data_IF_731293105565
#
_entry.id   IF_731293105565
#
_cell.length_a   1.000
_cell.length_b   1.000
_cell.length_c   1.000
_cell.angle_alpha   90.00
_cell.angle_beta   90.00
_cell.angle_gamma   90.00
#
_symmetry.space_group_name_H-M   'P 1'
#
loop_
_entity.id
_entity.type
_entity.pdbx_description
1 polymer ?
#
# COMPACT_ATOMS: atom_id res chain seq x y z
N UNK A 1 35.11 18.59 -34.25
CA UNK A 1 34.80 17.11 -34.40
C UNK A 1 33.75 17.42 -32.96
N UNK A 2 32.33 16.92 -33.29
CA UNK A 2 31.42 17.02 -32.59
C UNK A 2 31.06 15.55 -32.26
N UNK A 3 31.06 14.81 -31.12
CA UNK A 3 30.39 14.11 -30.24
C UNK A 3 29.01 14.08 -29.73
N UNK A 4 27.97 13.59 -29.73
CA UNK A 4 26.81 14.06 -29.24
C UNK A 4 26.55 13.76 -27.95
N UNK A 5 26.23 14.21 -26.93
CA UNK A 5 25.66 13.48 -25.29
C UNK A 5 24.13 13.37 -25.05
N UNK A 6 23.42 12.19 -25.12
CA UNK A 6 22.78 11.36 -24.71
C UNK A 6 22.65 11.80 -23.25
N UNK A 7 21.71 12.79 -22.55
CA UNK A 7 21.06 12.87 -21.39
C UNK A 7 19.50 12.63 -21.42
N UNK A 8 19.34 10.96 -21.64
CA UNK A 8 18.14 10.66 -20.58
C UNK A 8 17.96 10.49 -19.35
N UNK A 9 17.43 11.36 -18.81
CA UNK A 9 17.23 11.98 -17.46
C UNK A 9 15.72 12.24 -17.27
N UNK A 10 15.19 11.55 -16.88
CA UNK A 10 13.47 11.78 -15.84
C UNK A 10 13.46 12.83 -15.30
N UNK A 11 13.05 14.21 -15.74
CA UNK A 11 13.13 15.62 -15.07
C UNK A 11 13.00 15.46 -13.47
N UNK A 12 13.43 16.51 -12.71
CA UNK A 12 13.43 16.67 -11.24
C UNK A 12 12.14 16.78 -10.46
N UNK A 13 10.99 16.90 -11.26
CA UNK A 13 9.24 17.46 -10.97
C UNK A 13 8.98 16.19 -10.34
N UNK A 14 9.18 14.99 -10.81
CA UNK A 14 8.46 13.56 -10.44
C UNK A 14 8.47 13.81 -9.08
N UNK A 15 9.67 14.07 -7.93
CA UNK A 15 9.71 14.24 -6.71
C UNK A 15 9.08 14.69 -5.99
N UNK A 16 8.64 16.12 -6.54
CA UNK A 16 8.12 16.94 -5.66
C UNK A 16 6.34 16.51 -5.73
N UNK A 17 6.22 15.65 -7.11
CA UNK A 17 4.45 15.74 -7.44
C UNK A 17 4.11 14.66 -6.24
N UNK A 18 4.83 13.88 -5.83
CA UNK A 18 4.23 12.75 -4.89
C UNK A 18 4.58 13.03 -2.68
N UNK A 19 4.83 14.09 -2.76
CA UNK A 19 5.83 14.33 -0.95
C UNK A 19 4.77 15.52 -0.25
N UNK A 20 3.80 16.24 -0.72
CA UNK A 20 3.27 17.15 -0.35
C UNK A 20 2.21 16.32 0.72
N UNK A 21 2.35 16.73 1.64
CA UNK A 21 1.75 16.89 2.84
C UNK A 21 0.17 16.86 2.93
N UNK A 22 -1.00 16.31 3.25
CA UNK A 22 -2.63 16.43 3.30
C UNK A 22 -3.19 15.59 4.25
N UNK A 23 -4.44 15.98 4.44
CA UNK A 23 -5.35 15.99 5.71
C UNK A 23 -5.96 15.03 5.15
N UNK A 24 -7.14 14.09 5.56
CA UNK A 24 -7.20 12.55 5.59
C UNK A 24 -8.62 12.82 5.10
N UNK A 25 -9.34 12.27 3.99
CA UNK A 25 -10.38 11.84 3.67
C UNK A 25 -10.46 10.59 3.84
N UNK A 26 -11.26 9.37 4.63
CA UNK A 26 -10.96 8.00 4.60
C UNK A 26 -11.51 7.43 3.58
N UNK A 27 -10.99 6.12 2.95
CA UNK A 27 -11.16 5.06 2.45
C UNK A 27 -11.65 4.47 3.56
N UNK A 28 -12.84 3.33 3.08
CA UNK A 28 -13.44 2.31 3.78
C UNK A 28 -12.12 1.26 4.78
N UNK A 29 -11.96 0.85 5.91
CA UNK A 29 -11.19 0.38 6.84
C UNK A 29 -10.66 -0.62 6.97
N UNK A 30 -9.19 -1.42 6.03
CA UNK A 30 -9.47 -2.66 5.66
C UNK A 30 -9.23 -3.16 7.37
N UNK A 31 -10.02 -4.58 6.77
CA UNK A 31 -10.47 -5.38 7.70
C UNK A 31 -9.22 -6.47 7.83
N UNK A 32 -9.29 -6.64 9.02
CA UNK A 32 -7.94 -7.82 9.19
C UNK A 32 -8.31 -9.13 9.43
N UNK A 33 -8.35 -10.08 9.21
CA UNK A 33 -8.83 -11.65 9.02
C UNK A 33 -7.94 -12.00 9.96
N UNK A 34 -8.27 -13.52 10.38
CA UNK A 34 -7.53 -13.98 11.91
C UNK A 34 -6.30 -14.64 10.66
N UNK A 35 -6.27 -14.76 9.62
CA UNK A 35 -5.22 -15.18 8.74
C UNK A 35 -4.22 -14.56 8.69
N UNK A 36 -4.67 -13.07 8.28
CA UNK A 36 -3.65 -11.89 8.55
C UNK A 36 -2.61 -11.54 9.52
N UNK A 37 -2.98 -11.72 10.52
CA UNK A 37 -2.89 -11.89 11.85
C UNK A 37 -1.65 -12.56 12.14
N UNK A 38 -1.73 -14.21 11.30
CA UNK A 38 -0.65 -14.88 11.71
C UNK A 38 0.88 -14.58 11.53
N UNK A 39 1.06 -13.99 10.07
CA UNK A 39 2.67 -13.26 9.69
C UNK A 39 2.81 -12.22 10.96
N UNK A 40 2.16 -11.26 11.92
CA UNK A 40 2.57 -10.70 12.46
C UNK A 40 2.51 -11.16 14.09
N UNK A 41 2.67 -12.13 14.39
CA UNK A 41 2.89 -13.14 15.46
C UNK A 41 4.18 -13.99 15.58
N UNK A 42 4.54 -14.51 16.39
CA UNK A 42 5.84 -15.58 16.92
C UNK A 42 4.98 -16.30 17.53
N UNK A 43 6.28 -17.94 17.25
CA UNK A 43 6.09 -18.66 18.43
C UNK A 43 7.12 -18.72 19.45
N UNK A 44 8.28 -18.05 19.06
CA UNK A 44 9.11 -17.62 20.49
C UNK A 44 9.40 -16.51 20.96
N UNK A 45 8.22 -15.54 20.57
CA UNK A 45 8.46 -14.19 20.91
C UNK A 45 6.84 -13.83 20.89
N UNK A 46 6.27 -13.71 22.40
CA UNK A 46 4.69 -13.08 22.99
C UNK A 46 4.61 -11.67 22.35
N UNK A 47 4.06 -11.41 21.37
CA UNK A 47 3.72 -10.07 21.06
C UNK A 47 2.27 -9.76 21.79
N UNK A 48 2.92 -7.97 22.36
CA UNK A 48 1.45 -7.21 22.97
C UNK A 48 0.66 -6.60 21.81
N UNK A 49 -0.40 -7.16 21.96
CA UNK A 49 -1.39 -7.18 20.43
C UNK A 49 -1.61 -5.70 20.23
N UNK A 50 -1.66 -4.91 21.66
CA UNK A 50 -1.75 -3.54 21.61
C UNK A 50 -1.07 -2.88 20.86
N UNK A 51 0.35 -3.35 20.93
CA UNK A 51 1.73 -2.70 19.88
C UNK A 51 1.36 -3.02 18.89
N UNK A 52 0.83 -3.56 18.44
CA UNK A 52 0.32 -4.27 16.78
C UNK A 52 -0.28 -2.94 16.20
N UNK A 53 -1.80 -2.60 17.15
CA UNK A 53 -2.73 -1.89 16.86
C UNK A 53 -2.13 -0.89 16.84
N UNK A 54 -1.53 -0.34 17.81
CA UNK A 54 -0.67 1.02 18.15
C UNK A 54 -0.06 1.54 17.18
N UNK A 55 0.59 0.20 15.97
CA UNK A 55 1.55 0.87 14.53
C UNK A 55 0.78 0.72 13.82
N UNK A 56 -0.80 0.18 13.89
CA UNK A 56 -1.69 -0.05 12.66
C UNK A 56 -2.60 1.32 12.61
N UNK A 57 -2.48 2.17 13.52
CA UNK A 57 -2.90 2.78 14.04
C UNK A 57 -2.14 4.48 13.55
N UNK A 58 -0.79 4.28 13.59
CA UNK A 58 0.24 5.45 13.70
C UNK A 58 0.13 6.20 14.82
N UNK A 59 0.33 5.35 16.30
CA UNK A 59 0.48 5.96 17.14
C UNK A 59 2.15 5.61 17.62
N UNK A 60 3.02 6.94 17.96
CA UNK A 60 4.19 6.99 17.80
C UNK A 60 4.67 7.08 19.26
N UNK A 61 4.27 6.40 20.35
CA UNK A 61 4.74 6.51 21.82
C UNK A 61 6.22 5.60 21.80
N UNK A 62 6.79 6.31 22.92
CA UNK A 62 8.58 5.53 22.96
C UNK A 62 7.71 3.90 23.20
N UNK A 63 7.17 3.61 23.80
CA UNK A 63 6.58 2.01 24.26
C UNK A 63 6.45 1.33 22.69
N UNK A 64 5.24 2.49 21.81
CA UNK A 64 5.56 1.55 20.46
C UNK A 64 5.99 1.18 19.94
N UNK A 65 7.28 2.87 19.89
CA UNK A 65 8.27 2.39 19.00
C UNK A 65 9.38 1.77 19.60
N UNK A 66 9.48 1.49 20.60
CA UNK A 66 10.52 0.18 21.08
C UNK A 66 9.90 -0.93 20.96
N UNK A 67 8.62 -1.32 20.82
CA UNK A 67 8.14 -2.41 20.83
C UNK A 67 8.11 -2.51 19.46
N UNK A 68 7.89 -2.09 18.59
CA UNK A 68 7.56 -2.06 17.78
C UNK A 68 9.02 -2.55 16.59
N UNK A 69 10.41 -1.73 16.74
CA UNK A 69 11.48 -2.17 16.70
C UNK A 69 11.65 -3.34 17.07
N UNK A 70 11.59 -4.11 18.48
CA UNK A 70 12.37 -5.13 18.55
C UNK A 70 11.63 -6.15 18.08
N UNK A 71 9.97 -6.14 17.44
CA UNK A 71 9.25 -6.99 16.64
C UNK A 71 9.35 -7.30 15.47
N UNK A 72 10.33 -6.06 15.17
CA UNK A 72 10.46 -5.77 13.55
C UNK A 72 8.96 -5.44 12.78
N UNK A 73 8.32 -4.84 13.24
CA UNK A 73 6.58 -4.35 13.09
C UNK A 73 6.70 -2.94 12.88
N UNK A 74 7.97 -2.15 12.60
CA UNK A 74 7.82 -0.44 12.31
C UNK A 74 6.79 -0.21 10.98
N UNK A 75 7.51 -1.31 10.12
CA UNK A 75 6.32 -1.35 8.52
C UNK A 75 4.71 -1.32 8.49
N UNK A 76 4.37 -1.47 9.73
CA UNK A 76 2.94 -1.31 10.32
C UNK A 76 2.07 0.07 10.34
N UNK A 77 3.64 1.43 10.57
CA UNK A 77 2.76 2.52 11.36
C UNK A 77 2.48 2.91 10.17
N UNK A 78 1.04 3.68 10.49
CA UNK A 78 -0.55 4.11 10.17
C UNK A 78 -0.97 3.39 8.71
N UNK A 79 -0.61 1.92 8.88
CA UNK A 79 -1.29 1.23 7.64
C UNK A 79 -2.88 1.40 8.15
N UNK A 80 -3.37 1.54 8.95
CA UNK A 80 -4.99 1.12 9.40
C UNK A 80 -4.91 2.11 10.44
N UNK A 81 -5.14 3.45 9.79
CA UNK A 81 -5.51 4.59 10.83
C UNK A 81 -6.86 4.62 11.36
N UNK A 82 -8.09 3.71 10.14
CA UNK A 82 -9.47 3.60 11.21
C UNK A 82 -9.76 2.38 12.23
N UNK A 83 -8.56 1.77 12.36
CA UNK A 83 -8.68 0.82 13.52
C UNK A 83 -9.27 0.83 14.63
N UNK A 84 -9.82 0.63 15.16
CA UNK A 84 -10.51 1.12 16.79
C UNK A 84 -9.80 0.45 17.73
N UNK A 85 -9.53 1.47 19.01
CA UNK A 85 -8.60 0.40 19.85
C UNK A 85 -9.53 -1.20 20.12
N UNK A 86 -8.92 -2.23 19.98
CA UNK A 86 -9.46 -3.17 20.88
C UNK A 86 -9.49 -3.72 19.26
N UNK A 87 -9.68 -3.70 17.94
CA UNK A 87 -10.03 -3.82 16.59
C UNK A 87 -9.78 -4.80 16.29
N UNK A 88 -8.44 -5.74 16.79
CA UNK A 88 -7.77 -7.17 16.73
C UNK A 88 -8.09 -7.96 17.47
N UNK A 89 -8.67 -7.49 18.77
CA UNK A 89 -9.41 -8.98 19.50
C UNK A 89 -10.10 -9.99 19.43
N UNK A 90 -11.16 -9.76 18.70
CA UNK A 90 -11.88 -10.86 17.82
C UNK A 90 -11.12 -11.61 16.92
N UNK A 91 -10.37 -11.00 15.80
CA UNK A 91 -9.31 -11.61 15.50
C UNK A 91 -8.35 -12.48 16.28
N UNK A 92 -8.10 -11.71 17.03
CA UNK A 92 -6.89 -13.14 18.10
C UNK A 92 -7.90 -14.20 19.18
N UNK A 93 -9.07 -13.99 19.15
CA UNK A 93 -9.70 -14.79 19.61
C UNK A 93 -10.27 -15.90 18.71
N UNK A 94 -10.23 -15.71 17.64
CA UNK A 94 -10.60 -16.88 16.52
C UNK A 94 -9.15 -17.65 16.31
N UNK A 95 -8.15 -17.38 16.22
CA UNK A 95 -6.63 -17.45 16.07
C UNK A 95 -6.65 -18.51 17.30
N UNK A 96 -7.66 -18.58 18.98
CA UNK A 96 -7.31 -19.09 20.30
C UNK A 96 -8.11 -19.99 19.64
N UNK A 97 -9.33 -20.06 19.27
CA UNK A 97 -10.51 -21.12 19.26
C UNK A 97 -10.19 -21.99 18.41
N UNK A 98 -9.13 -21.46 17.19
CA UNK A 98 -8.04 -23.06 16.33
C UNK A 98 -7.52 -23.26 16.68
N UNK A 99 -6.75 -22.90 18.18
CA UNK A 99 -5.60 -23.75 18.39
C UNK A 99 -4.55 -22.83 17.88
N UNK A 100 -4.14 -22.51 17.28
CA UNK A 100 -3.16 -21.61 16.66
C UNK A 100 -2.74 -20.44 17.14
N UNK A 101 -3.21 -19.63 18.39
CA UNK A 101 -2.42 -18.53 19.37
C UNK A 101 -2.79 -19.07 20.43
N UNK A 102 -1.73 -18.76 21.47
CA UNK A 102 -2.76 -18.60 23.17
C UNK A 102 -2.56 -16.93 23.51
N UNK A 103 -3.15 -17.04 24.55
CA UNK A 103 -3.12 -15.28 25.20
C UNK A 103 -2.91 -15.70 26.24
N UNK A 104 -1.56 -14.43 27.50
CA UNK A 104 -0.99 -14.76 28.17
C UNK A 104 -2.10 -13.01 28.75
N UNK A 105 -3.12 -13.19 29.60
CA UNK A 105 -3.81 -12.43 29.57
C UNK A 105 -3.51 -11.37 31.23
N UNK A 106 -2.45 -11.63 31.83
CA UNK A 106 -1.42 -11.04 32.90
C UNK A 106 -0.72 -10.32 31.92
N UNK A 107 -0.18 -10.80 30.94
CA UNK A 107 0.91 -10.24 30.33
C UNK A 107 0.78 -9.19 29.22
N UNK A 108 -1.12 -9.44 28.35
CA UNK A 108 -1.62 -9.08 27.37
C UNK A 108 -0.87 -9.16 25.80
N UNK A 109 -0.27 -10.79 25.87
CA UNK A 109 0.71 -11.11 24.70
C UNK A 109 -0.26 -12.12 24.15
N UNK A 110 0.12 -12.10 23.18
CA UNK A 110 -0.55 -13.26 21.82
C UNK A 110 0.70 -13.86 21.39
N UNK A 111 0.69 -15.22 21.04
CA UNK A 111 1.87 -16.22 20.98
C UNK A 111 1.64 -17.25 20.12
N UNK A 112 2.21 -17.42 19.18
CA UNK A 112 1.73 -18.58 17.96
C UNK A 112 2.17 -19.97 18.85
N UNK A 113 0.77 -21.04 18.45
CA UNK A 113 1.33 -22.04 19.18
C UNK A 113 2.18 -22.80 17.89
N UNK A 114 2.76 -23.92 18.02
CA UNK A 114 3.08 -25.28 17.31
C UNK A 114 2.55 -24.96 15.85
N UNK A 115 1.04 -25.62 16.26
CA UNK A 115 0.22 -25.62 15.11
C UNK A 115 -0.29 -24.05 14.37
N UNK A 116 -0.01 -22.94 15.25
CA UNK A 116 -0.51 -21.68 14.53
C UNK A 116 0.97 -21.06 13.65
N UNK A 117 2.04 -21.76 13.77
CA UNK A 117 3.28 -21.46 13.85
C UNK A 117 3.07 -22.14 11.91
N UNK A 118 3.10 -23.63 11.98
CA UNK A 118 2.62 -24.71 10.64
C UNK A 118 1.61 -23.82 9.88
N UNK A 119 0.62 -23.88 10.03
CA UNK A 119 -0.31 -22.76 9.54
C UNK A 119 0.23 -21.37 8.76
N UNK A 120 0.87 -20.53 9.78
CA UNK A 120 1.57 -19.51 8.81
C UNK A 120 2.57 -20.05 7.79
N UNK A 121 3.11 -21.08 8.14
CA UNK A 121 4.51 -21.46 6.89
C UNK A 121 3.83 -21.95 5.62
N UNK A 122 2.51 -22.78 5.64
CA UNK A 122 1.63 -23.91 4.94
C UNK A 122 1.14 -22.46 4.26
N UNK A 123 0.50 -22.01 4.47
CA UNK A 123 -0.14 -20.87 3.53
C UNK A 123 0.64 -20.01 2.49
N UNK A 124 0.98 -19.80 1.43
CA UNK A 124 1.34 -18.80 0.37
C UNK A 124 0.84 -17.58 0.63
N UNK A 125 1.29 -16.90 1.84
CA UNK A 125 0.86 -15.47 2.31
C UNK A 125 2.02 -14.21 1.75
N UNK A 126 1.55 -13.62 0.96
CA UNK A 126 2.01 -12.09 0.56
C UNK A 126 3.29 -11.67 1.55
N UNK A 127 4.73 -11.71 0.79
CA UNK A 127 5.37 -10.73 1.88
C UNK A 127 5.89 -9.77 0.97
N UNK A 128 5.49 -8.43 1.25
CA UNK A 128 6.02 -7.50 0.93
C UNK A 128 7.18 -7.19 0.80
N UNK A 129 7.89 -6.77 -0.35
CA UNK A 129 9.23 -6.49 -0.85
C UNK A 129 9.95 -4.91 -0.68
N UNK A 130 8.67 -4.22 -0.69
CA UNK A 130 9.20 -2.43 -0.11
C UNK A 130 8.76 -1.97 1.29
N UNK A 131 8.66 -2.86 2.60
CA UNK A 131 8.29 -2.77 4.01
C UNK A 131 8.88 -1.75 4.10
N UNK A 132 10.10 -1.59 4.40
CA UNK A 132 11.18 -0.74 4.69
C UNK A 132 11.10 0.75 4.49
N UNK A 133 10.40 1.13 3.15
CA UNK A 133 10.29 2.60 2.60
C UNK A 133 8.59 2.81 3.23
N UNK A 134 7.99 1.97 3.47
CA UNK A 134 6.20 2.29 3.97
C UNK A 134 5.95 3.62 4.94
N UNK A 135 7.09 3.42 5.81
CA UNK A 135 7.03 4.24 7.22
C UNK A 135 7.17 6.10 7.02
N UNK A 136 7.91 6.08 5.42
CA UNK A 136 8.62 7.33 5.65
C UNK A 136 7.73 7.84 4.04
N UNK A 137 6.41 7.24 3.24
CA UNK A 137 5.93 7.39 2.54
C UNK A 137 4.06 8.10 3.24
N UNK A 138 3.53 8.03 2.46
CA UNK A 138 2.35 8.59 2.67
C UNK A 138 1.42 7.87 1.39
N UNK A 139 0.64 6.73 1.52
CA UNK A 139 -0.10 5.60 1.06
C UNK A 139 -0.90 6.10 0.48
N UNK A 140 -1.41 6.97 1.36
CA UNK A 140 -3.01 7.40 1.08
C UNK A 140 -2.49 8.78 -0.06
N UNK A 141 -1.68 9.62 0.30
CA UNK A 141 -1.51 10.72 -0.49
C UNK A 141 -0.81 10.28 -2.21
N UNK A 142 0.00 9.17 -1.80
CA UNK A 142 0.74 8.66 -3.13
C UNK A 142 -0.61 7.66 -4.19
N UNK A 143 -1.51 7.03 -3.70
CA UNK A 143 -2.56 6.64 -4.20
C UNK A 143 -3.91 7.60 -4.97
N UNK A 144 -4.06 8.49 -4.18
CA UNK A 144 -4.78 9.23 -4.79
C UNK A 144 -4.08 10.29 -5.98
N UNK A 145 -2.91 11.06 -6.20
CA UNK A 145 -2.38 11.53 -7.07
C UNK A 145 -2.19 10.50 -8.00
N UNK A 146 -1.26 9.31 -7.98
CA UNK A 146 -1.10 8.17 -9.42
C UNK A 146 -2.30 7.84 -9.60
N UNK A 147 -3.70 7.40 -8.64
CA UNK A 147 -4.50 6.66 -9.64
C UNK A 147 -5.54 8.32 -10.26
N UNK A 148 -5.62 9.09 -9.79
CA UNK A 148 -6.13 10.23 -10.06
C UNK A 148 -5.21 11.17 -11.68
N UNK A 149 -3.70 10.55 -11.70
CA UNK A 149 -2.95 10.89 -12.73
C UNK A 149 -3.39 10.20 -14.29
N UNK A 150 -3.21 8.58 -13.49
CA UNK A 150 -3.16 7.72 -14.55
C UNK A 150 -4.85 7.98 -15.29
N UNK A 151 -5.87 7.98 -14.43
CA UNK A 151 -7.25 8.13 -15.39
C UNK A 151 -7.20 9.48 -16.05
N UNK A 152 -6.60 10.83 -15.43
CA UNK A 152 -6.30 11.63 -16.74
C UNK A 152 -5.62 11.54 -17.80
N UNK A 153 -4.68 10.91 -18.00
CA UNK A 153 -3.37 10.20 -19.07
C UNK A 153 -4.40 9.32 -19.94
N UNK A 154 -4.84 8.18 -19.03
CA UNK A 154 -5.89 7.10 -19.91
C UNK A 154 -7.26 8.33 -21.19
N UNK A 155 -7.61 8.96 -19.94
CA UNK A 155 -9.26 10.05 -20.63
C UNK A 155 -8.20 10.96 -22.10
N UNK A 156 -7.24 11.36 -21.54
CA UNK A 156 -6.51 12.27 -22.54
C UNK A 156 -5.76 11.22 -23.47
N UNK A 157 -5.51 10.30 -23.95
CA UNK A 157 -4.80 9.43 -24.71
C UNK A 157 -6.16 8.89 -26.06
N UNK A 158 -7.14 9.14 -25.43
CA UNK A 158 -8.35 8.86 -25.79
C UNK A 158 -9.25 10.13 -26.53
N UNK A 159 -8.57 11.68 -26.02
CA UNK A 159 -9.41 12.09 -26.57
C UNK A 159 -10.23 12.54 -25.82
N UNK A 160 -10.75 12.00 -24.58
CA UNK A 160 -11.86 12.40 -23.67
C UNK A 160 -12.14 13.29 -23.02
N UNK A 161 -12.55 14.41 -22.84
CA UNK A 161 -12.14 15.70 -22.06
C UNK A 161 -13.71 15.47 -20.98
N UNK A 162 -14.85 15.03 -21.73
CA UNK A 162 -16.30 14.83 -20.57
C UNK A 162 -15.68 13.07 -19.94
N UNK A 163 -15.39 13.35 -18.76
CA UNK A 163 -15.50 12.28 -17.97
C UNK A 163 -15.14 12.20 -16.00
N UNK A 164 -15.99 11.82 -15.47
CA UNK A 164 -16.24 12.04 -13.68
C UNK A 164 -14.49 12.15 -13.47
N UNK A 165 -13.70 12.83 -12.77
CA UNK A 165 -13.05 12.60 -12.03
C UNK A 165 -13.04 11.58 -11.08
N UNK A 166 -11.58 10.84 -10.36
CA UNK A 166 -11.73 9.92 -9.03
C UNK A 166 -11.94 11.24 -8.53
N UNK A 167 -12.92 10.99 -6.94
CA UNK A 167 -12.82 11.72 -6.04
C UNK A 167 -11.78 11.67 -4.91
N UNK A 168 -11.10 12.58 -5.45
CA UNK A 168 -9.80 13.02 -4.45
C UNK A 168 -10.01 14.57 -3.97
N UNK A 169 -9.32 14.60 -2.63
CA UNK A 169 -9.03 15.89 -1.82
C UNK A 169 -8.30 16.70 -3.21
N UNK A 170 -8.84 18.55 -2.40
CA UNK A 170 -8.38 19.28 -3.37
C UNK A 170 -6.94 19.43 -3.94
N UNK A 171 -6.06 18.90 -3.04
CA UNK A 171 -4.76 19.27 -2.99
C UNK A 171 -4.15 18.38 -3.85
N UNK A 172 -4.65 16.99 -3.90
CA UNK A 172 -4.03 15.68 -4.83
C UNK A 172 -4.68 16.54 -6.25
N UNK A 173 -5.73 16.97 -6.12
CA UNK A 173 -6.87 16.95 -7.52
C UNK A 173 -5.44 18.50 -8.64
N UNK A 174 -5.12 19.28 -7.52
CA UNK A 174 -3.95 20.49 -8.09
C UNK A 174 -2.88 20.13 -8.27
N UNK A 175 -2.67 19.03 -7.11
CA UNK A 175 -0.67 18.67 -8.22
C UNK A 175 -0.76 17.83 -8.96
N UNK A 176 -2.72 16.85 -9.23
CA UNK A 176 -2.66 16.25 -10.51
C UNK A 176 -2.69 16.68 -11.68
N UNK A 177 -3.26 18.21 -11.49
CA UNK A 177 -3.56 19.42 -12.54
C UNK A 177 -2.31 19.75 -13.01
N UNK A 178 -1.32 20.44 -12.01
CA UNK A 178 -0.30 21.19 -12.28
C UNK A 178 0.91 20.39 -12.86
N UNK A 179 0.78 18.87 -12.77
CA UNK A 179 1.74 17.85 -13.26
C UNK A 179 1.21 17.91 -14.77
N UNK A 180 0.25 17.28 -14.91
CA UNK A 180 -0.54 17.20 -16.63
C UNK A 180 -0.50 18.47 -16.97
N UNK A 181 -0.28 19.91 -16.45
CA UNK A 181 -0.27 20.96 -17.61
C UNK A 181 1.55 20.67 -17.72
N UNK A 182 2.20 20.65 -17.07
CA UNK A 182 3.82 21.22 -17.25
C UNK A 182 3.74 19.65 -18.42
N UNK A 183 3.30 18.59 -18.06
CA UNK A 183 3.72 17.02 -19.16
C UNK A 183 2.86 16.97 -20.45
N UNK A 184 1.75 17.74 -20.16
CA UNK A 184 0.94 17.36 -21.38
C UNK A 184 1.89 17.65 -23.25
N UNK A 185 1.79 16.47 -24.04
CA UNK A 185 2.34 16.49 -24.92
C UNK A 185 1.60 14.96 -26.02
N UNK A 186 1.70 14.61 -27.12
CA UNK A 186 1.71 13.64 -27.91
C UNK A 186 2.34 12.04 -27.16
N UNK A 187 3.60 12.22 -26.42
CA UNK A 187 4.19 11.17 -26.09
C UNK A 187 3.41 11.17 -24.37
N UNK A 188 2.69 11.43 -23.63
CA UNK A 188 2.79 11.89 -22.59
C UNK A 188 2.15 9.88 -21.62
N UNK A 189 1.02 9.19 -22.83
CA UNK A 189 0.22 8.36 -22.70
C UNK A 189 1.42 7.40 -22.68
N UNK A 190 2.19 7.13 -23.70
CA UNK A 190 3.13 6.09 -24.22
C UNK A 190 4.64 6.33 -22.81
N UNK A 191 4.72 7.67 -22.45
CA UNK A 191 5.75 7.68 -21.52
C UNK A 191 5.73 7.69 -20.24
N UNK A 192 4.53 7.11 -19.57
CA UNK A 192 3.57 6.93 -18.79
C UNK A 192 3.56 5.62 -18.34
N UNK A 193 2.90 4.79 -19.68
CA UNK A 193 2.52 3.53 -19.59
C UNK A 193 4.24 2.46 -19.43
N UNK A 194 5.12 3.17 -20.14
CA UNK A 194 6.81 3.21 -19.97
C UNK A 194 7.42 2.64 -18.58
N UNK A 195 7.12 3.97 -18.11
CA UNK A 195 7.85 4.06 -16.66
C UNK A 195 6.87 3.41 -15.56
N UNK A 196 5.56 2.99 -15.51
CA UNK A 196 4.78 2.45 -15.26
C UNK A 196 5.25 0.95 -15.05
N UNK A 197 5.47 0.22 -16.21
CA UNK A 197 6.01 -1.02 -16.48
C UNK A 197 7.31 -1.44 -16.05
N UNK A 198 8.37 -0.12 -16.13
CA UNK A 198 9.69 -0.35 -15.56
C UNK A 198 9.75 -0.34 -13.95
N UNK A 199 8.92 0.14 -13.22
CA UNK A 199 8.83 0.21 -12.15
C UNK A 199 7.85 -1.39 -11.45
N UNK A 200 6.58 -1.84 -12.37
CA UNK A 200 6.04 -2.64 -11.69
C UNK A 200 6.67 -3.77 -11.89
N UNK A 201 7.67 -4.04 -12.94
CA UNK A 201 8.67 -5.04 -13.19
C UNK A 201 9.31 -5.52 -12.34
N UNK A 202 9.63 -4.60 -11.15
CA UNK A 202 10.90 -5.00 -9.91
C UNK A 202 10.05 -5.29 -8.91
N UNK A 203 8.74 -5.52 -8.50
CA UNK A 203 8.29 -6.07 -7.75
C UNK A 203 7.24 -7.55 -8.35
N UNK A 204 6.85 -8.59 -6.78
CA UNK A 204 6.30 -9.69 -7.63
C UNK A 204 5.20 -9.10 -8.13
N UNK A 205 5.01 -10.30 -9.56
CA UNK A 205 3.59 -9.90 -10.65
C UNK A 205 2.45 -9.51 -10.20
N UNK A 206 1.88 -10.61 -8.98
CA UNK A 206 0.79 -10.57 -8.69
C UNK A 206 0.64 -9.00 -7.81
N UNK A 207 1.81 -8.66 -7.02
CA UNK A 207 1.04 -7.64 -6.57
C UNK A 207 0.99 -5.88 -7.97
N UNK A 208 1.82 -6.31 -8.97
CA UNK A 208 1.77 -5.53 -10.45
C UNK A 208 0.37 -5.58 -10.55
N UNK A 209 -0.24 -6.67 -10.79
CA UNK A 209 -1.84 -6.73 -11.26
C UNK A 209 -2.90 -5.95 -10.14
N UNK A 210 -2.53 -6.40 -8.94
CA UNK A 210 -3.60 -6.01 -7.96
C UNK A 210 -3.05 -4.37 -7.91
N UNK A 211 -2.39 -3.60 -8.57
CA UNK A 211 -1.99 -2.20 -8.54
C UNK A 211 -2.91 -1.72 -9.32
N UNK A 212 -2.64 -2.69 -10.99
CA UNK A 212 -3.27 -2.31 -11.99
C UNK A 212 -4.62 -2.21 -12.33
N UNK A 213 -4.67 -3.44 -11.97
CA UNK A 213 -6.30 -4.09 -11.92
C UNK A 213 -7.33 -2.37 -11.26
N UNK A 214 -7.25 -1.84 -10.34
CA UNK A 214 -7.41 -0.95 -9.85
C UNK A 214 -7.80 0.75 -10.56
N UNK A 215 -6.69 0.94 -11.44
CA UNK A 215 -6.40 1.73 -12.04
C UNK A 215 -8.11 2.05 -13.07
N UNK A 216 -8.23 3.30 -12.94
CA UNK A 216 -9.34 3.66 -13.97
C UNK A 216 -9.60 4.45 -15.01
N UNK A 217 -10.06 4.51 -16.30
CA UNK A 217 -9.33 4.51 -17.12
C UNK A 217 -10.44 4.99 -18.52
N UNK A 218 -10.33 5.14 -19.44
CA UNK A 218 -11.55 5.22 -20.93
C UNK A 218 -12.09 3.62 -20.85
N UNK A 219 -13.57 4.03 -20.68
CA UNK A 219 -14.30 2.87 -20.55
C UNK A 219 -13.06 1.87 -19.78
N UNK A 220 -12.63 1.62 -19.01
CA UNK A 220 -12.42 0.85 -17.98
C UNK A 220 -12.53 1.19 -16.85
N UNK A 221 -13.71 1.03 -16.09
CA UNK A 221 -13.91 0.80 -14.21
C UNK A 221 -12.87 0.11 -14.08
N UNK A 222 -12.00 0.51 -13.13
CA UNK A 222 -10.92 0.14 -11.97
C UNK A 222 -11.81 -0.97 -11.08
N UNK A 223 -11.38 -2.19 -10.86
CA UNK A 223 -11.09 -3.46 -9.50
C UNK A 223 -11.68 -3.05 -8.19
N UNK A 224 -12.48 -2.74 -7.76
CA UNK A 224 -12.38 -2.76 -6.14
C UNK A 224 -11.42 -3.72 -5.51
N UNK A 225 -11.23 -3.82 -4.28
CA UNK A 225 -10.68 -4.57 -3.54
C UNK A 225 -11.27 -5.99 -3.13
N UNK A 226 -12.58 -5.93 -3.04
CA UNK A 226 -13.57 -6.87 -2.38
C UNK A 226 -13.87 -7.71 -4.04
N UNK A 227 -14.10 -7.09 -5.27
CA UNK A 227 -13.92 -8.18 -6.43
C UNK A 227 -12.72 -8.93 -6.27
N UNK A 228 -11.56 -8.36 -6.49
CA UNK A 228 -10.26 -8.84 -6.11
C UNK A 228 -10.13 -9.84 -5.24
N UNK A 229 -10.84 -9.52 -4.20
CA UNK A 229 -10.70 -10.77 -3.29
C UNK A 229 -11.31 -11.97 -3.48
N UNK A 230 -12.19 -11.96 -4.01
CA UNK A 230 -13.43 -12.97 -4.41
C UNK A 230 -12.58 -13.58 -6.09
N UNK A 231 -12.23 -12.81 -6.71
CA UNK A 231 -11.38 -13.48 -8.10
C UNK A 231 -9.90 -13.99 -7.45
N UNK A 232 -9.07 -13.77 -6.37
CA UNK A 232 -8.34 -14.31 -6.22
C UNK A 232 -7.90 -15.08 -4.95
N UNK A 233 -9.11 -15.24 -4.05
CA UNK A 233 -9.62 -15.53 -3.02
C UNK A 233 -8.65 -15.30 -1.96
N UNK A 234 -7.71 -14.04 -1.69
CA UNK A 234 -7.30 -13.31 -1.09
C UNK A 234 -8.15 -12.33 0.31
N UNK A 235 -7.48 -12.31 1.17
CA UNK A 235 -8.46 -11.42 2.04
C UNK A 235 -7.91 -10.18 1.67
N UNK A 236 -8.70 -8.63 1.57
CA UNK A 236 -8.83 -7.55 1.38
C UNK A 236 -7.77 -6.99 2.10
N UNK A 237 -7.08 -7.23 3.08
CA UNK A 237 -5.64 -7.09 3.93
C UNK A 237 -4.45 -7.14 2.67
N UNK A 238 -4.24 -8.56 2.31
CA UNK A 238 -3.61 -8.94 1.87
C UNK A 238 -3.53 -8.47 0.29
N UNK A 239 -4.44 -7.76 -0.31
CA UNK A 239 -4.60 -7.18 -1.37
C UNK A 239 -4.24 -5.91 -0.98
N UNK A 240 -4.35 -5.55 0.04
CA UNK A 240 -3.98 -4.15 0.26
C UNK A 240 -2.29 -3.99 0.35
N UNK A 241 -1.88 -4.93 1.13
CA UNK A 241 -0.22 -5.21 0.63
C UNK A 241 0.43 -5.10 -0.50
N UNK A 242 -0.22 -5.91 -0.95
CA UNK A 242 0.67 -5.71 -2.41
C UNK A 242 -0.03 -4.36 -3.08
N UNK A 243 -1.02 -3.75 -2.85
CA UNK A 243 -1.30 -2.07 -3.49
C UNK A 243 0.09 -0.95 -3.01
N UNK A 244 0.06 -1.59 -1.52
CA UNK A 244 1.06 -0.86 -0.86
C UNK A 244 2.39 -0.94 -1.78
N UNK A 245 2.94 -1.64 -1.84
CA UNK A 245 4.29 -2.53 -2.57
C UNK A 245 4.48 -1.67 -4.49
N UNK A 246 3.27 -1.77 -5.21
CA UNK A 246 3.11 -1.29 -5.57
C UNK A 246 2.98 0.07 -5.87
N UNK A 247 2.56 0.96 -5.41
CA UNK A 247 2.47 2.34 -4.67
C UNK A 247 3.73 2.67 -4.29
N UNK A 248 4.62 1.98 -3.62
CA UNK A 248 5.71 1.90 -3.14
C UNK A 248 6.80 2.12 -4.10
N UNK A 249 6.92 0.92 -4.87
CA UNK A 249 7.74 0.91 -6.12
C UNK A 249 7.63 1.69 -6.73
N UNK A 250 6.59 2.70 -7.60
CA UNK A 250 6.49 3.83 -8.52
C UNK A 250 6.66 4.62 -8.05
N UNK A 251 6.87 5.11 -6.92
CA UNK A 251 7.20 6.25 -5.74
C UNK A 251 8.97 6.35 -6.08
N UNK A 252 9.76 5.00 -5.67
CA UNK A 252 11.04 4.90 -5.42
C UNK A 252 11.49 5.58 -7.00
N UNK A 253 11.08 5.12 -8.12
CA UNK A 253 11.19 5.39 -9.07
C UNK A 253 11.02 6.49 -9.71
N UNK A 254 10.20 7.00 -9.41
CA UNK A 254 9.79 8.45 -9.31
C UNK A 254 10.73 9.36 -8.88
N UNK A 255 11.26 8.95 -7.68
CA UNK A 255 12.28 10.20 -6.92
C UNK A 255 13.97 10.18 -7.61
N UNK A 256 14.15 8.61 -8.72
CA UNK A 256 15.31 8.97 -9.28
C UNK A 256 15.19 9.67 -10.32
N UNK A 257 16.29 10.42 -11.02
CA UNK A 257 16.33 11.70 -11.82
C UNK A 257 16.80 10.87 -13.29
#
# INVERSE_FOLDING_TARGET
MKRPSLKSGLPIVVTHFLYGKLETNQSGGQHVEPVDLLPLLSESQPRRLRVVENLLRGRRTVSTLYWGQRYHLLSLLNLNKTLTRGGLDDTAAALVAHGWAQIDAEKETVQLTAAGAAQRDAKVYYQPVTTEQWPYLDHQVLRARLFLAIQVVSQYAHSQAQYYPLQVDLAARQAVRRWFHTMKGPTLAATISAALTASLTKIPTMAADVLTAQFTGFNQPGVTSEQQAQLTGKTTWELYLMQLDGLTQVALDARQP
#
